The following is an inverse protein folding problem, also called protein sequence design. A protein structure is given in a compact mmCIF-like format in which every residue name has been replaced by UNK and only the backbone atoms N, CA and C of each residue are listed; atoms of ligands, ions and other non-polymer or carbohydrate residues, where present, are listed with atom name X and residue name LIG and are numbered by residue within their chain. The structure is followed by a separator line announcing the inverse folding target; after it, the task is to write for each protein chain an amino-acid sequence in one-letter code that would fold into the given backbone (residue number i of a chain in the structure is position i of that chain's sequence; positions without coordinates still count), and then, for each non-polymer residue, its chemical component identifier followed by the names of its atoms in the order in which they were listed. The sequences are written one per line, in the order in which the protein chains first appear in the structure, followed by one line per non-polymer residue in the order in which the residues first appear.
data_IF_821295249093
#
_entry.id   IF_821295249093
#
_cell.length_a   1.000
_cell.length_b   1.000
_cell.length_c   1.000
_cell.angle_alpha   90.00
_cell.angle_beta   90.00
_cell.angle_gamma   90.00
#
_symmetry.space_group_name_H-M   'P 1'
#
loop_
_entity.id
_entity.type
_entity.pdbx_description
1 polymer ?
#
# COMPACT_ATOMS: atom_id res chain seq x y z
N UNK A 1 11.94 2.75 34.66
CA UNK A 1 12.16 3.16 33.89
C UNK A 1 12.94 2.81 32.29
N UNK A 2 12.43 2.02 31.46
CA UNK A 2 13.08 1.48 30.35
C UNK A 2 14.38 2.70 29.85
N UNK A 3 15.49 2.48 29.47
CA UNK A 3 15.80 3.43 29.56
C UNK A 3 16.07 3.47 27.34
N UNK A 4 15.91 4.30 26.66
CA UNK A 4 16.07 3.93 25.67
C UNK A 4 17.43 3.71 24.93
N UNK A 5 17.72 2.93 23.79
CA UNK A 5 19.07 2.64 23.56
C UNK A 5 19.36 3.77 22.90
N UNK A 6 21.09 4.15 22.64
CA UNK A 6 21.36 4.93 21.74
C UNK A 6 20.83 4.95 20.35
N UNK A 7 20.60 3.58 19.48
CA UNK A 7 20.09 3.79 17.93
C UNK A 7 18.97 4.27 18.32
N UNK A 8 18.18 3.62 19.45
CA UNK A 8 16.41 4.48 19.50
C UNK A 8 16.15 5.64 19.92
N UNK A 9 17.34 6.31 19.95
CA UNK A 9 17.36 7.82 20.50
C UNK A 9 17.76 8.49 19.20
N UNK A 10 18.72 7.91 18.31
CA UNK A 10 18.48 8.44 17.02
C UNK A 10 17.90 7.95 16.11
N UNK A 11 17.10 6.96 15.97
CA UNK A 11 15.74 6.84 15.08
C UNK A 11 14.79 7.72 15.43
N UNK A 12 14.68 8.04 16.80
CA UNK A 12 13.37 9.13 17.22
C UNK A 12 13.93 10.41 17.05
N UNK A 13 14.95 10.37 17.14
CA UNK A 13 15.70 11.90 15.86
C UNK A 13 15.63 12.33 14.47
N UNK A 14 15.88 11.12 13.91
CA UNK A 14 15.53 10.81 12.62
C UNK A 14 14.29 11.32 12.14
N UNK A 15 13.47 10.58 12.86
CA UNK A 15 11.89 10.59 12.69
C UNK A 15 11.32 11.96 13.42
N UNK A 16 11.53 12.93 14.62
CA UNK A 16 11.47 14.24 14.85
C UNK A 16 12.08 15.77 13.54
N UNK A 17 12.85 14.88 13.03
CA UNK A 17 13.24 16.00 11.91
C UNK A 17 12.61 15.45 11.06
N UNK A 18 11.88 14.96 10.74
CA UNK A 18 10.78 14.97 9.30
C UNK A 18 9.67 15.76 9.55
N UNK A 19 9.38 16.24 10.64
CA UNK A 19 8.14 17.20 11.47
C UNK A 19 8.55 18.62 11.18
N UNK A 20 10.46 18.88 11.08
CA UNK A 20 10.93 20.36 11.08
C UNK A 20 10.22 21.02 9.85
N UNK A 21 9.38 21.23 9.84
CA UNK A 21 8.87 22.47 8.13
C UNK A 21 9.83 23.74 7.82
N UNK A 22 10.77 24.20 9.05
CA UNK A 22 11.20 25.63 8.80
C UNK A 22 12.86 25.17 9.13
N UNK A 23 13.31 24.08 9.01
CA UNK A 23 14.73 23.77 9.03
C UNK A 23 15.59 23.89 10.28
N UNK A 24 15.13 24.25 11.54
CA UNK A 24 15.20 24.95 12.45
C UNK A 24 15.91 23.84 14.12
N UNK A 25 15.69 22.79 13.33
CA UNK A 25 16.13 21.25 14.30
C UNK A 25 14.63 21.87 15.88
N UNK A 26 13.63 22.27 15.21
CA UNK A 26 12.49 22.21 15.95
C UNK A 26 11.31 21.57 15.56
N UNK A 27 9.93 21.82 16.05
CA UNK A 27 8.37 20.79 15.99
C UNK A 27 7.78 22.02 16.51
N UNK A 28 6.19 21.92 16.19
CA UNK A 28 5.62 22.77 16.36
C UNK A 28 4.84 22.22 17.98
N UNK A 29 4.35 23.27 18.92
CA UNK A 29 3.26 21.93 19.83
C UNK A 29 2.48 21.30 19.71
N UNK A 30 1.63 22.09 18.16
CA UNK A 30 0.05 21.13 18.01
C UNK A 30 1.22 20.02 17.43
N UNK A 31 2.38 19.91 16.76
CA UNK A 31 2.94 18.51 16.18
C UNK A 31 3.06 17.44 17.40
N UNK A 32 2.70 17.57 18.56
CA UNK A 32 3.71 16.96 19.58
C UNK A 32 3.33 15.07 19.60
N UNK A 33 1.85 15.75 19.65
CA UNK A 33 0.54 14.29 19.46
C UNK A 33 1.04 13.48 18.33
N UNK A 34 0.78 13.93 17.52
CA UNK A 34 1.29 13.10 15.60
C UNK A 34 2.42 12.46 15.69
N UNK A 35 3.51 13.54 16.62
CA UNK A 35 5.30 12.88 16.61
C UNK A 35 5.10 11.54 17.74
N UNK A 36 4.46 11.62 18.58
CA UNK A 36 4.62 10.29 19.60
C UNK A 36 3.25 9.00 18.90
N UNK A 37 2.59 9.33 18.08
CA UNK A 37 1.64 8.09 17.10
C UNK A 37 2.72 7.86 15.97
N UNK A 38 3.48 8.40 15.63
CA UNK A 38 4.32 8.25 14.48
C UNK A 38 5.58 7.26 15.28
N UNK A 39 6.04 7.41 16.18
CA UNK A 39 6.75 7.04 16.60
C UNK A 39 6.35 5.39 17.72
N UNK A 40 5.17 5.26 17.28
CA UNK A 40 4.00 4.05 17.78
C UNK A 40 3.99 3.99 19.40
N UNK A 41 4.07 4.93 19.86
CA UNK A 41 2.74 5.59 21.11
C UNK A 41 1.62 5.71 20.53
N UNK A 42 0.62 6.14 21.34
CA UNK A 42 -0.63 5.84 21.02
C UNK A 42 -1.13 7.17 22.81
N UNK A 43 -0.86 8.09 22.93
CA UNK A 43 -1.28 9.09 23.96
C UNK A 43 -2.57 9.63 23.52
N UNK A 44 -3.36 9.82 24.29
CA UNK A 44 -4.58 11.17 23.65
C UNK A 44 -4.08 12.47 23.58
N UNK A 45 -4.49 13.02 23.40
CA UNK A 45 -4.38 15.31 23.35
C UNK A 45 -4.59 15.46 24.91
N UNK A 46 -5.51 14.70 25.50
CA UNK A 46 -5.92 14.97 26.73
C UNK A 46 -3.97 15.09 27.96
N UNK A 47 -3.23 13.69 27.61
CA UNK A 47 -2.43 13.44 27.63
C UNK A 47 -1.23 14.25 28.04
N UNK A 48 -0.91 14.63 26.17
CA UNK A 48 -0.23 15.43 25.30
C UNK A 48 -0.29 17.10 25.93
N UNK A 49 -1.50 17.47 26.08
CA UNK A 49 -1.72 18.95 26.70
C UNK A 49 -1.32 18.63 27.89
N UNK A 50 -1.56 17.94 28.85
CA UNK A 50 -0.70 17.78 29.94
C UNK A 50 0.68 17.78 30.29
N UNK A 51 1.05 16.66 29.43
CA UNK A 51 2.65 16.37 29.29
C UNK A 51 3.14 18.22 29.03
N UNK A 52 2.75 18.47 28.13
CA UNK A 52 3.02 20.03 27.34
C UNK A 52 2.88 21.03 28.48
N UNK A 53 1.95 20.84 29.74
CA UNK A 53 1.74 21.65 30.88
C UNK A 53 1.04 22.58 30.37
N UNK A 54 0.09 22.15 29.94
CA UNK A 54 -1.53 22.71 29.53
C UNK A 54 -1.22 24.14 29.09
N UNK A 55 -0.81 23.57 27.66
CA UNK A 55 -0.47 25.11 27.06
C UNK A 55 -1.43 26.16 26.54
N UNK A 56 -2.16 27.22 26.76
CA UNK A 56 -2.79 28.15 26.31
C UNK A 56 -3.01 27.83 24.54
N UNK A 57 -4.03 28.13 23.84
CA UNK A 57 -4.07 28.18 22.09
C UNK A 57 -3.37 28.82 21.65
N UNK A 58 -2.64 29.90 22.38
CA UNK A 58 -1.56 30.87 21.81
C UNK A 58 -0.45 29.73 21.53
N UNK A 59 -0.05 29.52 22.53
CA UNK A 59 0.60 28.31 22.99
C UNK A 59 0.87 27.30 21.66
N UNK A 60 0.27 26.63 21.67
CA UNK A 60 -0.21 25.77 20.61
C UNK A 60 -0.03 26.21 19.29
N UNK A 61 -0.90 27.31 18.76
CA UNK A 61 -0.18 27.96 17.73
C UNK A 61 1.23 28.10 17.17
N UNK A 62 1.65 28.74 18.31
CA UNK A 62 3.04 29.92 18.40
C UNK A 62 4.43 29.00 18.89
N UNK A 63 4.28 28.23 19.81
CA UNK A 63 5.37 27.39 20.05
C UNK A 63 5.89 26.71 19.95
N UNK A 64 7.30 26.27 19.81
CA UNK A 64 8.07 25.42 19.51
C UNK A 64 8.66 24.83 20.46
N UNK A 65 9.34 23.31 20.46
CA UNK A 65 10.01 22.62 20.84
C UNK A 65 11.31 21.76 19.96
N UNK A 66 12.71 21.86 20.41
CA UNK A 66 13.45 21.12 19.85
C UNK A 66 13.56 19.30 20.70
N UNK A 67 14.58 18.40 19.92
CA UNK A 67 14.57 17.15 20.00
C UNK A 67 14.46 17.16 21.65
N UNK A 68 15.74 18.10 22.58
CA UNK A 68 16.51 17.51 23.94
C UNK A 68 14.63 17.89 24.75
N UNK A 69 14.16 18.82 24.11
CA UNK A 69 12.52 18.94 25.48
C UNK A 69 11.84 17.96 25.02
N UNK A 70 11.70 17.24 23.86
CA UNK A 70 10.60 16.29 23.69
C UNK A 70 10.76 14.92 23.50
N UNK A 71 12.18 14.28 23.87
CA UNK A 71 12.66 13.06 24.30
C UNK A 71 11.94 12.74 25.57
N UNK A 72 12.43 13.17 26.60
CA UNK A 72 11.56 13.46 28.14
C UNK A 72 10.16 13.60 27.79
N UNK A 73 9.23 13.57 27.07
CA UNK A 73 7.84 13.36 27.10
C UNK A 73 7.12 12.80 26.33
N UNK A 74 8.16 11.90 25.21
CA UNK A 74 8.12 10.83 24.66
C UNK A 74 8.36 9.94 25.76
N UNK A 75 9.58 9.58 26.66
CA UNK A 75 9.83 8.39 27.70
C UNK A 75 8.58 8.37 28.68
N UNK A 76 7.56 9.55 29.25
CA UNK A 76 6.54 9.77 29.80
C UNK A 76 5.63 8.77 29.19
N UNK A 77 5.01 8.94 27.82
CA UNK A 77 4.24 8.62 27.41
C UNK A 77 4.25 6.57 27.55
N UNK A 78 5.79 6.43 26.66
CA UNK A 78 6.30 5.39 26.48
C UNK A 78 5.82 4.72 28.24
N UNK A 79 6.34 5.03 29.30
CA UNK A 79 5.78 4.18 30.48
C UNK A 79 4.74 4.32 31.29
N UNK A 80 3.19 4.66 30.35
CA UNK A 80 2.19 4.87 30.36
C UNK A 80 1.23 3.32 30.49
N UNK A 81 0.42 2.65 31.20
CA UNK A 81 -0.01 1.12 30.78
C UNK A 81 -0.95 1.19 29.72
N UNK A 82 -0.20 0.16 28.67
CA UNK A 82 -0.84 0.51 27.55
C UNK A 82 -1.87 -1.53 27.44
N UNK A 83 -3.43 -0.31 26.98
CA UNK A 83 -4.30 -1.55 26.68
C UNK A 83 -4.27 -2.45 26.02
N UNK A 84 -4.57 -3.65 26.79
CA UNK A 84 -4.31 -5.18 25.85
C UNK A 84 -5.53 -5.84 25.47
N UNK A 85 -5.12 -6.95 24.60
CA UNK A 85 -5.94 -7.63 23.78
C UNK A 85 -7.63 -7.34 24.48
N UNK A 86 -7.08 -8.52 25.82
CA UNK A 86 -7.97 -8.90 26.51
C UNK A 86 -9.51 -7.67 26.93
N UNK A 87 -8.56 -6.58 27.43
CA UNK A 87 -8.64 -5.25 28.10
C UNK A 87 -9.75 -4.52 26.58
N UNK A 88 -9.78 -4.50 25.95
CA UNK A 88 -10.62 -4.30 24.55
C UNK A 88 -11.95 -5.17 24.25
N UNK A 89 -11.27 -6.34 24.48
CA UNK A 89 -12.60 -7.50 24.43
C UNK A 89 -13.57 -7.17 25.36
N UNK A 90 -12.96 -7.09 26.53
CA UNK A 90 -14.07 -7.21 27.79
C UNK A 90 -15.11 -5.97 27.62
N UNK A 91 -14.14 -4.61 27.17
CA UNK A 91 -14.94 -3.48 26.89
C UNK A 91 -16.26 -3.70 26.01
N UNK A 92 -15.79 -4.03 25.19
CA UNK A 92 -16.85 -4.57 23.87
C UNK A 92 -17.95 -5.68 24.41
N UNK A 93 -17.64 -6.48 24.73
CA UNK A 93 -18.56 -7.58 26.00
C UNK A 93 -19.71 -6.95 26.19
N UNK A 94 -19.88 -6.25 27.16
CA UNK A 94 -20.73 -5.11 27.61
C UNK A 94 -21.91 -4.78 26.82
N UNK A 95 -21.62 -4.96 25.13
CA UNK A 95 -22.21 -4.45 24.49
C UNK A 95 -23.41 -5.74 23.85
N UNK A 96 -22.50 -6.70 23.83
CA UNK A 96 -22.93 -8.03 23.06
C UNK A 96 -24.23 -8.74 24.59
N UNK A 97 -25.36 -8.58 24.11
CA UNK A 97 -26.69 -8.54 24.53
C UNK A 97 -26.68 -10.28 24.51
N UNK A 98 -26.30 -11.15 23.59
CA UNK A 98 -26.94 -12.24 23.38
C UNK A 98 -26.01 -13.11 23.63
N UNK A 99 -24.36 -12.90 24.40
CA UNK A 99 -23.37 -13.59 24.78
C UNK A 99 -22.88 -14.49 22.92
N UNK A 100 -22.63 -14.03 21.89
CA UNK A 100 -22.73 -14.70 21.23
C UNK A 100 -21.60 -14.29 20.00
N UNK A 101 -20.76 -13.25 20.47
CA UNK A 101 -19.78 -12.48 20.08
C UNK A 101 -19.41 -11.92 19.33
N UNK A 102 -20.63 -10.83 19.14
CA UNK A 102 -20.99 -9.70 17.94
C UNK A 102 -21.54 -8.54 18.79
N UNK A 103 -21.72 -7.68 18.35
CA UNK A 103 -22.48 -6.52 18.23
C UNK A 103 -22.63 -5.78 17.18
N UNK A 104 -23.85 -4.51 17.44
CA UNK A 104 -24.56 -3.87 16.50
C UNK A 104 -23.81 -3.66 15.75
N UNK A 105 -23.36 -3.20 14.41
CA UNK A 105 -22.60 -2.39 13.84
C UNK A 105 -23.14 -0.57 14.21
N UNK A 106 -24.26 -0.82 14.08
CA UNK A 106 -25.01 0.49 14.92
C UNK A 106 -25.03 0.96 15.79
N UNK A 107 -24.60 -0.04 17.44
CA UNK A 107 -24.15 0.42 18.45
C UNK A 107 -22.86 0.75 18.64
N UNK A 108 -22.02 -0.03 18.17
CA UNK A 108 -20.32 -0.08 18.09
C UNK A 108 -20.10 1.64 17.28
N UNK A 109 -20.66 2.04 16.46
CA UNK A 109 -20.64 3.13 15.68
C UNK A 109 -20.92 4.30 17.30
N UNK A 110 -21.65 3.85 17.74
CA UNK A 110 -22.00 5.23 18.60
C UNK A 110 -20.66 4.76 19.60
N UNK A 111 -20.66 3.83 20.02
CA UNK A 111 -19.48 3.54 20.77
C UNK A 111 -17.89 4.70 20.73
N UNK A 112 -17.56 4.20 19.51
CA UNK A 112 -16.48 5.09 18.55
C UNK A 112 -16.86 6.52 18.78
N UNK A 113 -17.97 6.95 18.66
CA UNK A 113 -18.29 8.41 18.68
C UNK A 113 -18.09 8.89 19.77
N UNK A 114 -18.56 8.31 21.17
CA UNK A 114 -19.06 8.78 22.36
C UNK A 114 -17.54 8.67 23.38
N UNK A 115 -16.96 7.50 23.60
CA UNK A 115 -15.75 7.05 24.33
C UNK A 115 -14.35 7.57 24.01
N UNK A 116 -13.78 8.15 24.56
CA UNK A 116 -12.54 8.60 24.97
C UNK A 116 -12.27 10.03 23.52
N UNK A 117 -10.84 10.26 22.58
CA UNK A 117 -11.25 11.06 21.75
C UNK A 117 -12.13 10.97 20.81
N UNK A 118 -13.08 11.88 20.22
CA UNK A 118 -14.48 11.84 19.59
C UNK A 118 -13.60 11.23 18.24
N UNK A 119 -14.06 10.39 17.83
CA UNK A 119 -14.01 9.55 15.98
C UNK A 119 -14.67 10.77 15.62
N UNK A 120 -14.33 11.04 14.02
CA UNK A 120 -15.42 11.51 13.29
C UNK A 120 -16.20 10.80 12.33
N UNK A 121 -17.34 11.01 11.58
CA UNK A 121 -18.18 9.75 11.35
C UNK A 121 -17.13 9.20 9.92
N UNK A 122 -16.25 10.13 9.24
CA UNK A 122 -15.73 9.56 8.43
C UNK A 122 -14.98 8.54 8.67
N UNK A 123 -13.97 8.69 9.84
CA UNK A 123 -12.74 7.80 10.87
C UNK A 123 -13.92 6.31 11.04
N UNK A 124 -14.90 6.41 11.76
CA UNK A 124 -15.92 5.37 11.58
C UNK A 124 -16.20 4.86 10.52
N UNK A 125 -16.53 5.33 9.48
CA UNK A 125 -16.89 4.53 8.37
C UNK A 125 -15.40 3.95 7.94
N UNK A 126 -14.58 4.61 7.79
CA UNK A 126 -13.51 4.32 7.61
C UNK A 126 -12.84 2.67 7.92
N UNK A 127 -13.05 2.80 9.61
CA UNK A 127 -12.32 1.48 10.71
C UNK A 127 -13.90 0.41 10.65
N UNK A 128 -15.09 0.69 10.30
CA UNK A 128 -16.07 -0.72 10.04
C UNK A 128 -16.40 -1.18 8.37
N UNK A 129 -15.34 -0.46 7.54
CA UNK A 129 -15.80 -0.92 6.36
C UNK A 129 -15.14 -2.40 6.45
N UNK A 130 -16.29 -3.19 5.79
CA UNK A 130 -16.02 -4.61 5.71
C UNK A 130 -16.16 -5.35 6.98
N UNK A 131 -16.25 -4.96 8.31
CA UNK A 131 -16.48 -5.62 9.66
C UNK A 131 -18.06 -5.97 9.69
N UNK A 132 -19.15 -5.40 8.77
CA UNK A 132 -20.10 -5.77 9.63
C UNK A 132 -20.63 -7.39 8.33
N UNK A 133 -20.94 -7.79 8.78
CA UNK A 133 -21.47 -9.19 8.35
C UNK A 133 -23.31 -8.71 7.60
N UNK A 134 -23.79 -9.98 6.61
CA UNK A 134 -24.65 -9.56 6.11
C UNK A 134 -25.87 -8.90 7.12
N UNK A 135 -25.99 -9.24 8.30
CA UNK A 135 -26.79 -8.77 9.42
C UNK A 135 -26.66 -7.14 9.87
N UNK A 136 -25.54 -6.92 10.11
CA UNK A 136 -25.49 -5.53 10.05
C UNK A 136 -24.59 -5.79 11.49
N UNK A 137 -24.08 -6.75 11.86
CA UNK A 137 -23.56 -7.44 13.26
C UNK A 137 -21.58 -7.62 13.25
N UNK A 138 -21.22 -7.19 13.70
CA UNK A 138 -19.58 -7.09 13.90
C UNK A 138 -18.89 -8.44 14.97
N UNK A 139 -17.79 -8.80 14.82
CA UNK A 139 -18.07 -9.84 15.72
C UNK A 139 -16.36 -9.03 16.03
N UNK A 140 -16.85 -8.76 17.95
CA UNK A 140 -15.55 -7.70 18.27
C UNK A 140 -14.42 -8.23 18.44
N UNK A 141 -14.64 -9.77 18.70
CA UNK A 141 -12.61 -10.44 18.79
C UNK A 141 -12.24 -10.45 17.36
N UNK A 142 -12.56 -10.16 16.73
CA UNK A 142 -12.39 -10.07 15.27
C UNK A 142 -11.55 -8.56 14.76
N UNK A 143 -12.68 -7.60 15.24
CA UNK A 143 -12.56 -6.15 14.93
C UNK A 143 -11.41 -6.14 15.91
N UNK A 144 -11.01 -6.43 16.99
CA UNK A 144 -10.40 -5.79 18.43
C UNK A 144 -9.00 -6.27 17.48
N UNK A 145 -8.98 -7.45 17.27
CA UNK A 145 -7.63 -8.22 16.32
C UNK A 145 -7.18 -7.00 15.17
N UNK A 146 -8.26 -6.99 14.32
CA UNK A 146 -7.71 -5.76 12.85
C UNK A 146 -7.54 -4.54 13.96
N UNK A 147 -8.46 -3.86 14.55
CA UNK A 147 -8.01 -2.46 14.85
C UNK A 147 -6.33 -2.83 15.55
N UNK A 148 -6.08 -3.63 16.40
CA UNK A 148 -4.74 -3.64 17.06
C UNK A 148 -3.93 -4.20 15.96
N UNK A 149 -4.17 -4.79 15.00
CA UNK A 149 -2.95 -5.10 13.91
C UNK A 149 -2.60 -4.01 13.03
N UNK A 150 -4.19 -3.27 13.03
CA UNK A 150 -3.39 -2.08 11.53
C UNK A 150 -2.63 -0.62 12.92
N UNK A 151 -3.01 -1.08 14.01
CA UNK A 151 -2.36 -0.36 15.54
C UNK A 151 -0.76 -0.26 14.75
N UNK A 152 -0.12 -1.91 14.97
CA UNK A 152 0.71 -2.43 14.82
C UNK A 152 1.69 -2.16 14.04
N UNK A 153 1.15 -2.25 12.93
CA UNK A 153 1.52 -1.55 11.75
C UNK A 153 1.99 0.05 11.20
N UNK A 154 1.16 0.87 11.95
CA UNK A 154 1.74 2.17 12.13
C UNK A 154 2.61 2.25 13.36
N UNK A 155 2.97 1.88 14.03
CA UNK A 155 4.08 1.52 15.33
C UNK A 155 5.59 0.70 14.70
N UNK A 156 5.50 -0.02 14.06
CA UNK A 156 6.42 -0.96 12.96
C UNK A 156 7.46 -0.16 12.41
N UNK A 157 6.89 1.03 12.04
CA UNK A 157 7.62 1.89 11.02
C UNK A 157 9.17 2.15 11.29
N UNK A 158 9.33 1.89 12.53
CA UNK A 158 10.83 2.94 13.01
C UNK A 158 11.60 2.02 13.34
N UNK A 159 11.31 0.41 14.11
CA UNK A 159 12.20 -0.29 14.49
C UNK A 159 12.23 -1.80 13.23
N UNK A 160 12.49 -1.40 12.51
CA UNK A 160 13.04 -2.90 11.80
C UNK A 160 14.20 -2.62 10.61
N UNK A 161 15.45 -3.10 11.66
CA UNK A 161 16.74 -3.68 11.85
C UNK A 161 17.13 -5.32 12.90
N UNK A 162 16.66 -6.29 11.56
CA UNK A 162 16.92 -7.49 12.12
C UNK A 162 16.72 -8.22 13.63
N UNK A 163 15.67 -8.66 13.70
CA UNK A 163 15.85 -10.41 14.19
C UNK A 163 14.71 -10.83 13.78
N UNK A 164 15.25 -12.04 12.97
CA UNK A 164 15.02 -13.23 12.91
C UNK A 164 13.71 -13.60 11.93
N UNK A 165 13.93 -13.98 10.41
CA UNK A 165 13.46 -15.20 9.79
C UNK A 165 11.72 -15.37 9.64
N UNK A 166 11.19 -14.44 8.99
CA UNK A 166 10.25 -14.98 7.62
C UNK A 166 9.53 -13.69 7.33
N UNK A 167 10.03 -13.29 5.56
CA UNK A 167 9.92 -11.87 5.21
C UNK A 167 8.29 -11.91 4.25
N UNK A 168 7.75 -11.01 5.08
CA UNK A 168 6.63 -10.52 4.18
C UNK A 168 7.22 -9.05 4.15
N UNK A 169 7.73 -8.66 2.56
CA UNK A 169 8.28 -7.27 2.58
C UNK A 169 6.98 -6.40 1.65
N UNK A 170 6.32 -5.75 2.61
CA UNK A 170 5.75 -4.23 1.88
C UNK A 170 7.27 -3.25 1.52
N UNK A 171 6.90 -3.47 0.26
CA UNK A 171 7.28 -2.14 -0.52
C UNK A 171 7.80 -0.85 0.34
N UNK A 172 9.06 -0.28 -0.06
CA UNK A 172 9.11 1.19 0.83
C UNK A 172 7.88 2.34 -0.15
N UNK A 173 7.68 1.65 -1.56
CA UNK A 173 6.62 2.96 -1.86
C UNK A 173 5.16 3.32 -1.31
N UNK A 174 4.19 1.63 -0.79
CA UNK A 174 3.37 1.63 0.23
C UNK A 174 3.48 2.30 1.26
N UNK A 175 4.15 2.44 2.09
CA UNK A 175 4.66 3.39 2.98
C UNK A 175 4.64 4.88 2.83
N UNK A 176 4.76 4.91 1.31
CA UNK A 176 5.16 6.83 1.31
C UNK A 176 3.40 7.08 0.33
N UNK A 177 3.10 6.10 0.02
CA UNK A 177 1.40 6.73 -0.19
C UNK A 177 0.62 6.83 0.41
N UNK A 178 0.76 6.11 1.97
CA UNK A 178 -0.57 5.77 3.12
C UNK A 178 -0.01 7.43 4.13
N UNK A 179 0.89 7.83 3.94
CA UNK A 179 1.34 9.02 4.99
C UNK A 179 0.72 10.48 4.36
N UNK A 180 0.01 10.40 3.15
CA UNK A 180 0.30 11.85 2.35
C UNK A 180 -1.46 11.87 2.75
N UNK A 181 -2.26 11.19 2.90
CA UNK A 181 -3.39 11.26 2.96
C UNK A 181 -4.30 12.63 4.16
N UNK A 182 -3.75 12.76 5.45
CA UNK A 182 -4.14 13.67 6.27
C UNK A 182 -3.22 14.59 6.52
N UNK A 183 -3.16 15.92 6.03
CA UNK A 183 -2.82 17.20 6.60
C UNK A 183 -1.47 17.72 6.07
N UNK A 184 -1.73 17.93 4.36
CA UNK A 184 -0.71 18.88 3.83
C UNK A 184 -2.29 19.85 3.18
N UNK A 185 -1.65 21.19 3.00
CA UNK A 185 -2.47 22.52 1.94
C UNK A 185 -2.08 22.18 1.22
N UNK A 186 -2.94 22.47 0.16
CA UNK A 186 -2.42 22.12 -1.79
C UNK A 186 -1.43 23.20 -2.25
N UNK A 187 0.60 22.70 -2.37
CA UNK A 187 1.00 23.64 -2.88
C UNK A 187 0.10 23.47 -4.12
N UNK A 188 -0.09 25.45 -4.30
CA UNK A 188 -0.48 25.80 -5.82
C UNK A 188 0.36 24.75 -7.34
N UNK A 189 0.09 23.95 -7.45
CA UNK A 189 0.03 23.36 -8.43
C UNK A 189 0.63 24.39 -9.97
N UNK A 190 1.92 24.21 -10.39
CA UNK A 190 2.22 24.83 -11.77
C UNK A 190 1.09 25.00 -12.73
N UNK A 191 0.76 25.69 -14.19
CA UNK A 191 0.34 25.17 -15.47
C UNK A 191 0.89 24.45 -15.95
N UNK A 192 0.28 23.70 -16.50
CA UNK A 192 0.58 22.57 -17.97
C UNK A 192 1.77 23.89 -18.24
N UNK A 193 1.64 24.89 -18.88
CA UNK A 193 1.90 25.97 -20.11
C UNK A 193 3.00 26.32 -19.48
N UNK A 194 3.35 26.30 -18.32
CA UNK A 194 4.76 26.73 -17.19
C UNK A 194 5.92 25.66 -17.53
N UNK A 195 5.68 24.55 -17.57
CA UNK A 195 6.28 23.42 -17.56
C UNK A 195 7.59 23.51 -18.28
N UNK A 196 8.89 23.58 -18.11
CA UNK A 196 9.89 23.56 -18.89
C UNK A 196 9.97 22.45 -19.83
N UNK A 197 9.93 21.17 -18.94
CA UNK A 197 10.12 19.52 -20.15
C UNK A 197 8.15 19.32 -19.99
N UNK A 198 7.97 18.07 -20.63
CA UNK A 198 7.18 17.08 -20.33
C UNK A 198 7.03 16.27 -19.34
N UNK A 199 8.63 16.13 -18.83
CA UNK A 199 8.45 15.11 -17.84
C UNK A 199 8.48 15.50 -16.32
N UNK A 200 7.95 16.89 -16.26
CA UNK A 200 8.63 17.75 -14.92
C UNK A 200 7.09 17.35 -14.52
N UNK A 201 7.40 16.92 -12.68
CA UNK A 201 6.12 16.59 -11.92
C UNK A 201 5.77 17.33 -11.20
N UNK A 202 4.38 17.47 -10.80
CA UNK A 202 3.52 18.30 -10.21
C UNK A 202 2.89 19.64 -11.65
N UNK A 203 3.15 19.27 -12.85
CA UNK A 203 2.53 19.86 -13.55
C UNK A 203 1.46 19.52 -14.32
N UNK A 204 1.21 18.61 -14.10
CA UNK A 204 -0.45 17.52 -14.91
C UNK A 204 -1.68 17.66 -13.82
N UNK A 205 -2.39 18.51 -13.68
CA UNK A 205 -3.87 18.98 -12.95
C UNK A 205 -4.45 17.23 -13.13
N UNK A 206 -4.37 16.08 -13.46
CA UNK A 206 -4.85 14.89 -13.33
C UNK A 206 -4.32 13.89 -12.23
N UNK A 207 -3.17 14.59 -12.26
CA UNK A 207 -2.03 13.66 -11.25
C UNK A 207 -2.58 14.22 -10.03
N UNK A 208 -2.26 13.09 -8.60
CA UNK A 208 -2.26 14.01 -7.18
C UNK A 208 -0.81 14.16 -6.85
N UNK A 209 -0.83 14.93 -5.64
CA UNK A 209 0.64 14.63 -4.94
C UNK A 209 1.31 12.98 -5.09
N UNK A 210 0.22 12.10 -4.45
CA UNK A 210 0.64 10.92 -4.28
C UNK A 210 1.16 10.11 -5.54
N UNK A 211 0.50 10.58 -7.04
CA UNK A 211 0.98 10.18 -8.04
C UNK A 211 2.17 10.86 -7.93
N UNK A 212 2.77 11.79 -7.82
CA UNK A 212 3.64 12.56 -7.96
C UNK A 212 4.87 12.01 -7.44
N UNK A 213 4.57 11.56 -6.06
CA UNK A 213 5.74 10.49 -5.46
C UNK A 213 5.62 9.48 -5.69
N UNK A 214 4.72 9.00 -6.38
CA UNK A 214 5.39 7.36 -7.17
C UNK A 214 5.97 7.21 -8.41
N UNK A 215 5.45 8.59 -8.88
CA UNK A 215 6.42 8.83 -10.08
C UNK A 215 8.03 8.96 -9.87
N UNK A 216 8.28 10.00 -9.28
CA UNK A 216 9.42 10.40 -8.67
C UNK A 216 10.42 8.37 -7.99
N UNK A 217 9.55 7.83 -7.63
CA UNK A 217 9.65 6.48 -7.19
C UNK A 217 10.02 5.42 -8.62
N UNK A 218 9.43 5.16 -9.35
CA UNK A 218 9.07 4.67 -10.81
C UNK A 218 10.15 5.11 -11.82
N UNK A 219 10.33 6.52 -11.50
CA UNK A 219 11.39 6.72 -12.38
C UNK A 219 13.12 6.75 -11.97
N UNK A 220 12.93 6.71 -10.34
CA UNK A 220 14.39 6.23 -10.08
C UNK A 220 14.41 4.35 -10.32
N UNK A 221 13.84 4.15 -10.45
CA UNK A 221 13.50 2.38 -10.48
C UNK A 221 13.86 2.01 -11.79
N UNK A 222 13.62 3.12 -13.26
CA UNK A 222 13.98 2.59 -14.24
C UNK A 222 15.51 3.28 -14.41
N UNK A 223 15.85 4.84 -13.86
CA UNK A 223 17.41 4.64 -14.30
C UNK A 223 18.24 3.56 -13.30
N UNK A 224 17.92 3.15 -12.45
CA UNK A 224 19.47 2.27 -11.41
C UNK A 224 18.77 0.63 -11.65
N UNK A 225 17.88 0.56 -11.94
CA UNK A 225 17.17 -0.94 -12.18
C UNK A 225 17.29 -1.49 -13.45
N UNK A 226 16.77 -0.94 -14.83
CA UNK A 226 16.36 -1.10 -16.12
C UNK A 226 17.43 -0.27 -16.67
N UNK A 227 17.91 1.00 -17.12
CA UNK A 227 18.42 1.50 -18.09
C UNK A 227 19.93 1.11 -18.17
N UNK A 228 20.44 0.94 -16.88
CA UNK A 228 21.88 0.22 -16.79
C UNK A 228 22.06 -1.23 -17.49
N UNK A 229 20.43 -2.16 -17.66
CA UNK A 229 20.61 -3.07 -18.35
C UNK A 229 20.37 -3.47 -19.76
N UNK A 230 19.82 -2.41 -19.91
CA UNK A 230 18.37 -2.79 -20.96
C UNK A 230 19.26 -3.17 -22.39
N UNK A 231 20.66 -2.63 -22.81
CA UNK A 231 21.33 -3.00 -23.77
C UNK A 231 21.56 -4.11 -24.20
N UNK A 232 22.37 -4.69 -22.57
CA UNK A 232 22.44 -6.64 -22.32
C UNK A 232 21.15 -7.33 -22.73
N UNK A 233 20.44 -6.75 -22.58
CA UNK A 233 18.92 -7.20 -22.50
C UNK A 233 18.59 -7.38 -23.99
N UNK A 234 18.57 -6.22 -24.76
CA UNK A 234 18.12 -6.36 -25.78
C UNK A 234 19.21 -7.37 -26.72
N UNK A 235 20.44 -7.35 -26.34
CA UNK A 235 21.42 -8.47 -27.08
C UNK A 235 21.07 -9.47 -26.63
N UNK A 236 20.49 -10.26 -25.38
CA UNK A 236 20.07 -11.51 -24.81
C UNK A 236 18.59 -11.99 -25.54
N UNK A 237 18.05 -10.98 -25.89
CA UNK A 237 16.63 -11.24 -26.41
C UNK A 237 15.33 -11.57 -25.43
N UNK A 238 15.87 -11.48 -24.14
CA UNK A 238 15.28 -11.16 -22.91
C UNK A 238 15.39 -10.32 -21.70
N UNK A 239 14.60 -9.82 -20.81
CA UNK A 239 14.95 -9.31 -19.58
C UNK A 239 15.24 -10.20 -18.67
N UNK A 240 16.01 -8.92 -17.18
CA UNK A 240 16.08 -10.54 -15.98
C UNK A 240 14.71 -11.01 -15.66
N UNK A 241 14.96 -11.96 -14.77
CA UNK A 241 13.75 -12.28 -14.14
C UNK A 241 13.97 -11.50 -12.31
N UNK A 242 15.24 -11.10 -12.16
CA UNK A 242 15.46 -9.95 -10.96
C UNK A 242 14.46 -9.18 -11.19
N UNK A 243 14.83 -8.19 -12.23
CA UNK A 243 14.10 -6.98 -12.82
C UNK A 243 12.36 -6.80 -12.10
N UNK A 244 11.81 -8.06 -12.76
CA UNK A 244 10.40 -8.78 -12.04
C UNK A 244 10.33 -8.55 -10.31
N UNK A 245 11.24 -8.90 -10.05
CA UNK A 245 11.21 -9.14 -8.71
C UNK A 245 11.23 -8.03 -7.40
N UNK A 246 12.20 -7.03 -7.95
CA UNK A 246 12.34 -5.93 -7.75
C UNK A 246 11.18 -5.22 -7.87
N UNK A 247 10.79 -5.15 -9.54
CA UNK A 247 9.32 -4.25 -9.75
C UNK A 247 8.56 -4.17 -8.81
N UNK A 248 8.17 -5.53 -8.46
CA UNK A 248 7.24 -5.98 -7.21
C UNK A 248 7.79 -5.64 -6.24
N UNK A 249 8.51 -5.72 -5.95
CA UNK A 249 9.07 -5.52 -4.16
C UNK A 249 9.03 -3.77 -4.20
N UNK A 250 8.82 -3.06 -5.40
CA UNK A 250 8.78 -1.98 -5.11
C UNK A 250 7.01 -1.36 -5.05
N UNK A 251 6.32 -1.97 -5.59
CA UNK A 251 5.13 -1.90 -6.05
C UNK A 251 4.64 -1.63 -7.27
N UNK A 252 5.21 -2.02 -8.32
CA UNK A 252 5.84 -1.50 -9.71
C UNK A 252 4.43 -2.38 -10.58
N UNK A 253 4.33 -3.34 -10.08
CA UNK A 253 3.21 -4.57 -10.57
C UNK A 253 2.08 -4.98 -10.12
N UNK A 254 0.85 -4.81 -11.04
CA UNK A 254 -0.23 -5.10 -10.41
C UNK A 254 -0.56 -3.97 -9.75
N UNK A 255 -0.62 -2.73 -10.01
CA UNK A 255 -0.80 -1.33 -8.88
C UNK A 255 -2.48 -1.19 -8.61
N UNK A 256 -3.19 -1.78 -9.34
CA UNK A 256 -4.67 -1.92 -8.88
C UNK A 256 -4.65 -2.63 -7.43
N UNK A 257 -3.79 -3.93 -7.78
CA UNK A 257 -4.63 -5.12 -6.76
C UNK A 257 -4.39 -3.88 -5.36
N UNK A 258 -5.41 -4.90 -4.95
CA UNK A 258 -5.93 -4.31 -3.50
C UNK A 258 -4.55 -4.76 -2.40
N UNK A 259 -4.24 -4.23 -1.47
CA UNK A 259 -3.09 -4.84 -0.38
C UNK A 259 -3.80 -6.47 0.44
N UNK A 260 -4.24 -6.51 0.43
CA UNK A 260 -5.11 -7.56 0.67
C UNK A 260 -5.02 -8.67 0.12
N UNK A 261 -4.16 -8.83 -1.30
CA UNK A 261 -3.89 -9.42 -2.36
C UNK A 261 -2.55 -9.35 -3.01
N UNK A 262 -1.53 -8.45 -1.92
CA UNK A 262 -0.09 -8.09 -1.78
C UNK A 262 0.19 -6.85 -2.63
N UNK A 263 -0.89 -6.50 -3.65
CA UNK A 263 -0.96 -5.22 -4.13
C UNK A 263 -0.45 -3.74 -3.46
N UNK A 264 -0.50 -2.86 -3.70
CA UNK A 264 -0.40 -1.72 -3.53
C UNK A 264 -1.78 -0.74 -3.82
N UNK A 265 -2.85 -1.09 -3.98
CA UNK A 265 -4.32 -0.04 -4.00
C UNK A 265 -4.08 0.84 -4.61
N UNK A 266 -3.22 0.75 -6.19
CA UNK A 266 -3.27 2.03 -6.39
C UNK A 266 -4.31 2.14 -7.77
N UNK A 267 -4.64 3.49 -8.34
CA UNK A 267 -5.37 3.89 -8.91
C UNK A 267 -5.45 3.67 -10.54
N UNK A 268 -6.22 4.01 -11.55
CA UNK A 268 -5.46 4.17 -13.12
C UNK A 268 -4.27 5.04 -13.26
N UNK A 269 -4.53 6.45 -12.77
CA UNK A 269 -3.00 7.29 -12.82
C UNK A 269 -2.35 7.08 -12.13
N UNK A 270 -2.15 5.85 -11.04
CA UNK A 270 -0.83 4.84 -11.00
C UNK A 270 -0.69 4.70 -11.52
N UNK A 271 -1.12 3.70 -12.56
CA UNK A 271 -0.90 2.70 -13.50
C UNK A 271 -0.36 3.35 -14.57
N UNK A 272 -1.07 4.88 -15.56
CA UNK A 272 -0.60 5.35 -15.77
C UNK A 272 0.97 5.96 -16.12
N UNK A 273 1.67 5.97 -14.95
CA UNK A 273 2.63 6.70 -13.98
C UNK A 273 3.76 5.50 -14.24
N UNK A 274 3.11 4.06 -14.09
CA UNK A 274 4.28 3.30 -14.56
C UNK A 274 4.56 3.03 -15.62
N UNK A 275 3.37 3.24 -16.51
CA UNK A 275 3.67 3.45 -18.18
C UNK A 275 4.77 4.24 -18.79
N UNK A 276 4.18 5.62 -18.19
CA UNK A 276 5.00 6.80 -18.68
C UNK A 276 6.20 6.67 -18.62
N UNK A 277 6.65 6.71 -17.44
CA UNK A 277 7.62 6.54 -17.20
C UNK A 277 9.10 5.55 -17.94
N UNK A 278 8.24 4.31 -18.19
CA UNK A 278 8.81 3.27 -19.00
C UNK A 278 8.82 4.14 -20.70
N UNK A 279 8.23 4.00 -20.61
CA UNK A 279 8.01 5.31 -22.71
C UNK A 279 9.50 6.56 -22.18
N UNK A 280 9.40 7.19 -21.38
CA UNK A 280 10.05 8.07 -21.32
C UNK A 280 11.67 7.28 -20.66
N UNK A 281 11.91 6.57 -20.30
CA UNK A 281 13.28 5.84 -20.43
C UNK A 281 13.63 5.25 -21.54
N UNK A 282 12.39 5.09 -22.43
CA UNK A 282 13.05 4.35 -23.85
C UNK A 282 13.29 2.93 -23.95
N UNK A 283 12.90 2.38 -22.41
CA UNK A 283 13.19 0.43 -22.16
C UNK A 283 12.27 -0.05 -22.28
N UNK A 284 11.83 -0.36 -23.52
CA UNK A 284 10.76 -1.26 -23.98
C UNK A 284 10.68 -3.10 -23.88
N UNK A 285 11.85 -3.27 -23.40
CA UNK A 285 11.85 -5.02 -23.00
C UNK A 285 11.17 -5.24 -21.78
N UNK A 286 10.94 -4.89 -20.85
CA UNK A 286 10.00 -5.03 -19.31
C UNK A 286 8.33 -4.77 -20.25
N UNK A 287 8.06 -6.80 -19.80
CA UNK A 287 6.48 -6.69 -20.42
C UNK A 287 5.97 -6.50 -19.11
N UNK A 288 5.88 -5.44 -18.27
CA UNK A 288 5.37 -5.07 -16.97
C UNK A 288 3.97 -4.33 -16.78
N UNK A 289 3.38 -3.81 -18.05
CA UNK A 289 1.89 -2.88 -18.25
C UNK A 289 1.05 -4.44 -18.66
N UNK A 290 1.50 -5.43 -20.38
CA UNK A 290 1.08 -6.59 -20.35
C UNK A 290 0.97 -6.86 -19.27
N UNK A 291 1.55 -7.64 -18.26
CA UNK A 291 1.27 -8.39 -17.31
C UNK A 291 0.26 -8.15 -16.14
N UNK A 292 0.57 -6.77 -16.14
CA UNK A 292 -0.15 -6.09 -14.89
C UNK A 292 -2.20 -5.53 -15.37
N UNK A 293 -2.16 -4.81 -16.68
CA UNK A 293 -3.46 -4.25 -16.71
C UNK A 293 -3.83 -5.13 -17.98
N UNK A 294 -3.43 -5.94 -18.11
CA UNK A 294 -4.16 -6.75 -19.21
C UNK A 294 -4.36 -8.49 -18.55
N UNK A 295 -3.14 -9.07 -18.18
CA UNK A 295 -2.98 -10.64 -18.17
C UNK A 295 -3.84 -10.54 -16.48
N UNK A 296 -3.35 -10.42 -15.27
CA UNK A 296 -3.43 -10.33 -13.99
C UNK A 296 -4.91 -9.94 -14.00
N UNK A 297 -5.99 -8.97 -14.30
CA UNK A 297 -7.16 -8.33 -14.69
C UNK A 297 -7.69 -10.14 -14.85
N UNK A 298 -7.45 -10.63 -15.49
CA UNK A 298 -8.04 -12.10 -15.97
C UNK A 298 -8.30 -12.57 -15.00
N UNK A 299 -7.73 -12.86 -14.08
CA UNK A 299 -7.18 -13.94 -13.04
C UNK A 299 -7.71 -13.05 -11.71
N UNK A 300 -8.07 -11.95 -11.81
CA UNK A 300 -8.65 -11.59 -10.31
C UNK A 300 -10.42 -10.77 -10.36
N UNK A 301 -10.89 -10.87 -12.03
CA UNK A 301 -12.35 -10.57 -12.27
C UNK A 301 -12.94 -12.02 -12.19
N UNK A 302 -11.92 -13.03 -13.18
CA UNK A 302 -12.77 -14.08 -12.88
C UNK A 302 -12.07 -15.38 -12.52
N UNK A 303 -11.23 -15.52 -11.90
CA UNK A 303 -10.39 -16.64 -11.57
C UNK A 303 -11.56 -17.06 -10.17
N UNK A 304 -11.14 -17.98 -9.66
CA UNK A 304 -11.43 -18.93 -8.22
C UNK A 304 -10.86 -18.05 -7.66
N UNK A 305 -12.02 -18.36 -6.43
CA UNK A 305 -11.09 -18.08 -5.66
C UNK A 305 -9.59 -19.00 -4.74
N UNK A 306 -9.29 -20.07 -5.16
CA UNK A 306 -8.12 -20.57 -4.96
C UNK A 306 -7.12 -20.40 -6.27
N UNK A 307 -8.14 -19.70 -7.34
CA UNK A 307 -6.44 -19.52 -8.59
C UNK A 307 -6.33 -17.92 -7.97
N UNK A 308 -6.96 -17.00 -7.39
CA UNK A 308 -6.77 -15.93 -6.81
C UNK A 308 -5.34 -15.86 -5.98
N UNK A 309 -5.99 -16.37 -4.36
CA UNK A 309 -5.19 -16.86 -3.72
C UNK A 309 -3.61 -17.07 -3.94
N UNK A 310 -3.62 -18.03 -4.85
CA UNK A 310 -2.35 -18.57 -5.63
C UNK A 310 -1.57 -18.05 -6.42
N UNK A 311 -2.53 -17.21 -7.49
CA UNK A 311 -1.57 -16.79 -8.67
C UNK A 311 -1.41 -15.76 -8.30
N UNK A 312 -2.25 -14.40 -7.68
CA UNK A 312 -1.74 -12.81 -7.58
C UNK A 312 -1.18 -12.59 -6.38
N UNK A 313 -0.39 -13.01 -5.65
CA UNK A 313 0.00 -12.86 -4.67
C UNK A 313 1.52 -12.89 -5.46
N UNK A 314 1.52 -13.80 -5.85
CA UNK A 314 3.36 -14.53 -6.74
C UNK A 314 3.25 -13.63 -8.06
N UNK A 315 1.95 -12.88 -8.86
CA UNK A 315 2.11 -12.29 -10.09
C UNK A 315 2.82 -10.84 -9.61
N UNK A 316 2.51 -10.46 -8.40
CA UNK A 316 2.44 -9.14 -7.69
C UNK A 316 3.70 -8.68 -7.18
N UNK A 317 4.10 -9.97 -6.71
CA UNK A 317 5.70 -9.79 -5.92
C UNK A 317 6.74 -10.42 -7.09
N UNK A 318 6.41 -10.26 -8.45
CA UNK A 318 7.20 -10.18 -9.55
C UNK A 318 7.55 -11.71 -9.73
N UNK A 319 7.22 -12.84 -9.21
CA UNK A 319 7.74 -14.70 -8.70
C UNK A 319 7.05 -14.98 -9.84
N UNK A 320 5.84 -14.94 -10.68
CA UNK A 320 5.17 -15.35 -11.22
C UNK A 320 4.79 -14.53 -12.91
N UNK A 321 5.27 -14.22 -13.60
CA UNK A 321 5.15 -13.34 -14.89
C UNK A 321 4.08 -14.11 -15.60
N UNK A 322 3.13 -13.54 -15.11
CA UNK A 322 1.32 -13.54 -16.66
C UNK A 322 1.93 -13.41 -17.92
N UNK A 323 1.78 -14.30 -18.83
CA UNK A 323 1.17 -13.70 -20.40
C UNK A 323 -0.37 -14.00 -20.65
N UNK A 324 -0.75 -13.62 -21.92
CA UNK A 324 -1.62 -13.93 -22.74
C UNK A 324 -1.88 -13.92 -23.82
N UNK A 325 -2.71 -14.83 -24.52
CA UNK A 325 -2.41 -15.68 -25.72
C UNK A 325 -3.73 -16.15 -26.17
N UNK A 326 -4.16 -14.98 -27.51
CA UNK A 326 -4.79 -14.94 -27.47
C UNK A 326 -5.08 -15.12 -29.24
N UNK A 327 -4.22 -14.26 -29.60
CA UNK A 327 -3.45 -13.93 -30.76
C UNK A 327 -3.46 -15.58 -31.87
N UNK A 328 -3.98 -15.67 -33.11
CA UNK A 328 -3.47 -16.92 -33.78
C UNK A 328 -3.07 -16.54 -34.98
N UNK A 329 -1.98 -17.25 -36.08
CA UNK A 329 -1.51 -16.61 -37.37
C UNK A 329 -3.00 -16.26 -38.22
N UNK A 330 -4.03 -16.91 -38.13
CA UNK A 330 -5.28 -16.68 -38.71
C UNK A 330 -6.26 -15.33 -37.97
N UNK A 331 -6.01 -15.38 -36.89
CA UNK A 331 -6.70 -14.29 -36.13
C UNK A 331 -6.26 -13.32 -34.95
N UNK A 332 -6.19 -12.24 -35.47
CA UNK A 332 -6.10 -11.21 -34.77
C UNK A 332 -7.07 -10.07 -34.12
N UNK A 333 -7.56 -8.98 -34.70
CA UNK A 333 -8.77 -7.92 -34.32
C UNK A 333 -9.85 -8.65 -34.29
N UNK A 334 -10.22 -9.88 -35.39
CA UNK A 334 -11.31 -10.94 -35.49
C UNK A 334 -10.81 -11.66 -34.45
N UNK A 335 -10.77 -11.64 -33.42
CA UNK A 335 -10.84 -12.83 -32.20
C UNK A 335 -12.03 -13.72 -31.66
N UNK A 336 -13.01 -13.44 -32.32
CA UNK A 336 -13.86 -14.62 -32.37
C UNK A 336 -13.49 -15.96 -33.33
N UNK A 337 -12.79 -15.23 -34.40
CA UNK A 337 -12.21 -16.32 -35.52
C UNK A 337 -10.66 -17.22 -35.02
N UNK A 338 -10.76 -17.41 -33.40
CA UNK A 338 -9.87 -18.54 -33.08
C UNK A 338 -10.02 -20.11 -32.94
N UNK A 339 -9.40 -20.34 -33.79
CA UNK A 339 -9.19 -21.86 -33.69
C UNK A 339 -8.45 -22.71 -32.70
N UNK A 340 -7.66 -22.48 -32.07
CA UNK A 340 -7.40 -23.26 -30.78
C UNK A 340 -8.64 -23.57 -30.31
N UNK A 341 -8.62 -25.36 -30.13
CA UNK A 341 -9.79 -25.94 -29.38
C UNK A 341 -9.20 -26.47 -28.04
N UNK A 342 -10.26 -26.30 -27.33
CA UNK A 342 -10.26 -26.67 -26.00
C UNK A 342 -11.32 -27.87 -25.55
N UNK A 343 -10.84 -29.35 -25.64
CA UNK A 343 -11.84 -30.25 -25.54
C UNK A 343 -11.65 -30.58 -23.45
N UNK A 344 -13.09 -31.09 -23.46
CA UNK A 344 -12.93 -31.40 -22.23
C UNK A 344 -12.83 -33.08 -21.83
N UNK A 345 -11.52 -33.74 -20.86
CA UNK A 345 -11.75 -34.77 -21.31
C UNK A 345 -11.52 -35.09 -19.73
N UNK A 346 -12.47 -35.97 -19.08
CA UNK A 346 -12.41 -36.10 -17.89
C UNK A 346 -12.63 -35.23 -16.93
N UNK A 347 -11.64 -34.87 -15.66
CA UNK A 347 -11.65 -33.85 -15.10
C UNK A 347 -10.38 -32.37 -15.81
N UNK A 348 -9.57 -32.72 -16.71
CA UNK A 348 -9.06 -32.06 -17.27
C UNK A 348 -9.27 -31.78 -18.80
N UNK A 349 -8.39 -30.60 -19.68
CA UNK A 349 -9.16 -29.89 -20.73
C UNK A 349 -7.64 -29.84 -21.61
N UNK A 350 -8.20 -30.46 -22.80
CA UNK A 350 -6.72 -30.68 -24.13
C UNK A 350 -7.18 -29.29 -24.72
N UNK A 351 -6.19 -28.63 -24.65
CA UNK A 351 -6.41 -27.83 -25.91
C UNK A 351 -4.61 -28.23 -26.97
N UNK A 352 -5.16 -27.76 -28.17
CA UNK A 352 -5.23 -27.65 -29.55
C UNK A 352 -5.11 -26.58 -30.30
N UNK A 353 -3.80 -26.28 -30.77
CA UNK A 353 -4.15 -24.42 -31.47
C UNK A 353 -2.56 -24.13 -31.22
N UNK A 354 -2.36 -22.91 -32.17
CA UNK A 354 -1.33 -22.34 -32.29
C UNK A 354 -1.55 -20.79 -31.70
N UNK A 355 -0.24 -20.44 -30.95
CA UNK A 355 -0.97 -18.70 -30.79
C UNK A 355 0.54 -18.34 -30.87
N UNK A 356 0.34 -17.13 -31.11
CA UNK A 356 1.69 -15.86 -31.92
C UNK A 356 1.80 -14.28 -31.38
N UNK A 357 2.92 -14.20 -31.04
CA UNK A 357 2.86 -12.73 -30.79
C UNK A 357 2.52 -12.60 -28.91
N UNK A 358 3.14 -13.74 -28.09
CA UNK A 358 3.18 -13.66 -26.76
C UNK A 358 3.86 -12.66 -26.13
N UNK A 359 3.71 -11.91 -25.91
CA UNK A 359 3.97 -10.80 -24.99
C UNK A 359 4.67 -11.23 -23.46
N UNK A 360 5.71 -11.67 -23.22
CA UNK A 360 6.00 -12.52 -21.68
C UNK A 360 6.43 -14.04 -21.88
N UNK A 361 5.93 -14.66 -23.41
CA UNK A 361 5.57 -16.09 -23.43
C UNK A 361 6.76 -16.83 -23.04
N UNK A 362 8.34 -15.94 -23.60
CA UNK A 362 9.35 -17.08 -22.91
C UNK A 362 9.78 -16.66 -21.41
N UNK A 363 9.56 -15.77 -20.82
CA UNK A 363 9.63 -15.77 -19.30
C UNK A 363 8.42 -16.43 -18.85
N UNK A 364 7.10 -16.95 -19.42
CA UNK A 364 6.10 -16.89 -18.63
C UNK A 364 5.97 -17.85 -17.36
N UNK A 365 5.20 -17.67 -16.16
CA UNK A 365 5.16 -19.34 -15.37
C UNK A 365 3.49 -19.35 -15.38
N UNK A 366 2.57 -18.30 -15.99
CA UNK A 366 0.69 -18.78 -15.77
C UNK A 366 0.77 -17.87 -17.28
N UNK A 367 -0.23 -18.74 -18.01
CA UNK A 367 -0.56 -18.40 -19.58
C UNK A 367 -1.96 -18.49 -19.36
N UNK A 368 -2.69 -17.44 -19.83
CA UNK A 368 -4.20 -17.20 -19.85
C UNK A 368 -4.64 -17.35 -21.65
N UNK A 369 -4.98 -18.58 -21.96
CA UNK A 369 -5.06 -18.97 -23.19
C UNK A 369 -6.61 -18.91 -23.49
N UNK A 370 -7.03 -18.61 -25.01
CA UNK A 370 -8.24 -18.82 -25.11
C UNK A 370 -8.64 -19.97 -26.36
N UNK A 371 -9.35 -20.54 -26.18
CA UNK A 371 -10.18 -21.71 -26.81
C UNK A 371 -10.96 -21.92 -26.84
N UNK A 372 -11.41 -22.62 -28.41
CA UNK A 372 -13.04 -22.94 -28.44
C UNK A 372 -13.55 -24.14 -28.12
N UNK A 373 -14.33 -24.53 -26.86
CA UNK A 373 -15.01 -25.37 -26.52
C UNK A 373 -15.80 -26.32 -27.57
N UNK A 374 -16.68 -25.97 -28.37
CA UNK A 374 -17.54 -25.87 -29.34
C UNK A 374 -16.76 -25.59 -30.85
N UNK A 375 -17.11 -26.25 -32.04
CA UNK A 375 -16.49 -25.66 -32.83
C UNK A 375 -17.73 -24.19 -33.61
#
# INVERSE_FOLDING_TARGET
MTEFSADQIEDFKEAFGLFDRVGDSQVAFNQVADIMRALGQNPTNKDVTKILGNPSADDMANKRINFDAFLPMLKEVDSQPKGTYDDYVEGLRVFDKEGNGTVMGAELRIVLSTLGEKMTEAEIEALMAGQEDENGSVHYEAFVKHIMSVKMFKSGFIGLRNVSGRRQVLSAATARLHQSQHLRQPVPRPEPSSAKNLTDIGTRRIFSEDHDIFRESVRRFYQDEVIPHHKEWEKAGQVSREVWEKAGEQGMLNVLVPEENGGIGGDVYSAAVTWEEQMYSNCTGPGFALHSDIAVPYISNYGSKEQIERFIPEATAGRCICAIAMTEPGAGSDLQGVRTNAKKDGSDWILNGNKVFITNGWMADLVLVVGRDKP
#
